data_IF_564519350432
#
_entry.id   IF_564519350432
#
_cell.length_a   1.000
_cell.length_b   1.000
_cell.length_c   1.000
_cell.angle_alpha   90.00
_cell.angle_beta   90.00
_cell.angle_gamma   90.00
#
_symmetry.space_group_name_H-M   'P 1'
#
loop_
_entity.id
_entity.type
_entity.pdbx_description
1 polymer ?
#
# COMPACT_ATOMS: atom_id res chain seq x y z
N UNK A 1 -1.55 -6.49 -17.70
CA UNK A 1 -2.15 -5.45 -16.85
C UNK A 1 -2.31 -6.04 -15.97
N UNK A 2 -2.53 -5.39 -14.49
CA UNK A 2 -2.40 -5.92 -12.43
C UNK A 2 -4.20 -5.94 -12.85
N UNK A 3 -4.91 -6.87 -12.22
CA UNK A 3 -6.56 -6.49 -11.59
C UNK A 3 -6.37 -7.08 -9.96
N UNK A 4 -6.99 -6.09 -9.33
CA UNK A 4 -7.22 -6.79 -7.76
C UNK A 4 -7.49 -4.76 -7.56
N UNK A 5 -7.54 -4.87 -5.72
CA UNK A 5 -7.49 -4.51 -5.09
C UNK A 5 -6.38 -3.48 -4.99
N UNK A 6 -6.18 -2.43 -4.65
CA UNK A 6 -4.91 -1.49 -4.25
C UNK A 6 -4.46 -1.48 -2.66
N UNK A 7 -3.02 -1.49 -2.37
CA UNK A 7 -3.16 -1.39 -1.06
C UNK A 7 -1.23 -0.66 -0.92
N UNK A 8 -1.45 0.39 -0.02
CA UNK A 8 0.00 1.26 0.09
C UNK A 8 0.84 0.59 1.31
N UNK A 9 1.76 0.08 0.87
CA UNK A 9 2.44 -0.49 2.31
C UNK A 9 4.28 0.64 2.21
N UNK A 10 4.15 1.09 3.08
CA UNK A 10 5.29 2.07 3.29
C UNK A 10 6.11 1.56 4.27
N UNK A 11 7.43 2.00 4.69
CA UNK A 11 8.40 1.88 5.50
C UNK A 11 9.36 3.37 5.30
N UNK A 12 10.04 3.30 6.97
CA UNK A 12 10.82 4.14 7.26
C UNK A 12 11.87 3.40 6.93
N UNK A 13 13.19 3.69 6.09
CA UNK A 13 14.52 2.91 5.60
C UNK A 13 15.65 4.13 6.42
N UNK A 14 17.25 3.64 6.30
CA UNK A 14 18.45 3.49 6.51
C UNK A 14 19.35 3.24 5.76
N UNK A 15 18.52 2.25 4.80
CA UNK A 15 19.33 1.50 3.66
C UNK A 15 19.74 0.25 3.93
N UNK A 16 19.84 -0.02 5.32
CA UNK A 16 19.99 -1.52 5.96
C UNK A 16 18.87 -2.16 6.28
N UNK A 17 18.01 -1.19 6.95
CA UNK A 17 16.84 -1.35 8.05
C UNK A 17 15.79 -1.10 7.49
N UNK A 18 14.52 -1.43 7.74
CA UNK A 18 13.35 -0.84 7.58
C UNK A 18 12.16 -0.42 8.66
N UNK A 19 11.36 -0.16 8.95
CA UNK A 19 9.98 -0.01 9.81
C UNK A 19 9.01 0.26 9.14
N UNK A 20 8.13 -0.66 9.09
CA UNK A 20 6.22 -0.72 7.83
C UNK A 20 6.28 0.31 8.93
N UNK A 21 4.96 1.34 8.27
CA UNK A 21 4.24 1.99 8.50
C UNK A 21 2.69 1.37 8.67
N UNK A 22 1.40 1.65 8.76
CA UNK A 22 0.04 1.25 8.94
C UNK A 22 -0.11 1.23 7.26
N UNK A 23 -0.73 -0.28 6.95
CA UNK A 23 -0.85 0.08 5.56
C UNK A 23 -2.52 0.97 5.26
N UNK A 24 -2.29 1.72 3.87
CA UNK A 24 -3.21 2.55 3.29
C UNK A 24 -3.70 2.14 2.05
N UNK A 25 -5.36 2.15 2.02
CA UNK A 25 -5.47 2.63 0.85
C UNK A 25 -6.31 3.89 0.44
N UNK A 26 -6.46 4.29 -1.22
CA UNK A 26 -6.84 5.41 -1.63
C UNK A 26 -7.68 4.79 -2.38
N UNK A 27 -8.60 6.25 -2.28
CA UNK A 27 -9.47 6.04 -3.49
C UNK A 27 -9.17 7.57 -4.66
N UNK A 28 -8.47 6.90 -5.52
CA UNK A 28 -8.19 7.86 -6.92
C UNK A 28 -9.05 8.54 -7.52
N UNK A 29 -10.25 7.96 -7.75
CA UNK A 29 -11.36 7.96 -8.76
C UNK A 29 -12.24 9.17 -8.38
N UNK A 30 -12.64 9.87 -9.40
CA UNK A 30 -13.35 11.30 -8.80
C UNK A 30 -14.55 11.14 -8.50
N UNK A 31 -15.80 9.80 -8.76
CA UNK A 31 -16.73 9.54 -8.66
C UNK A 31 -16.98 8.70 -7.63
N UNK A 32 -18.24 8.25 -7.09
CA UNK A 32 -18.48 7.73 -6.48
C UNK A 32 -18.38 5.90 -7.41
N UNK A 33 -18.19 4.88 -6.56
CA UNK A 33 -18.06 3.28 -6.77
C UNK A 33 -16.91 3.86 -8.03
N UNK A 34 -15.43 4.19 -7.39
CA UNK A 34 -14.95 3.87 -8.23
C UNK A 34 -14.91 4.59 -9.85
N UNK A 35 -15.77 5.71 -10.59
CA UNK A 35 -15.94 5.65 -11.85
C UNK A 35 -15.36 7.22 -11.97
N UNK A 36 -15.52 7.83 -13.08
CA UNK A 36 -14.72 8.85 -13.53
C UNK A 36 -13.24 8.88 -13.77
N UNK A 37 -12.42 10.04 -13.89
CA UNK A 37 -11.44 10.09 -14.56
C UNK A 37 -10.96 9.86 -12.96
N UNK A 38 -9.03 9.59 -13.53
CA UNK A 38 -8.61 9.59 -12.10
C UNK A 38 -8.03 10.73 -11.86
N UNK A 39 -7.95 11.27 -10.30
CA UNK A 39 -7.63 12.33 -9.42
C UNK A 39 -5.86 12.02 -8.81
N UNK A 40 -5.44 13.15 -8.03
CA UNK A 40 -4.50 12.80 -7.80
C UNK A 40 -4.72 12.15 -5.98
N UNK A 41 -6.02 11.98 -6.12
CA UNK A 41 -6.56 11.58 -4.37
C UNK A 41 -7.62 12.26 -3.83
N UNK A 42 -8.93 11.37 -3.70
CA UNK A 42 -9.96 11.65 -3.48
C UNK A 42 -10.22 11.97 -1.96
N UNK A 43 -9.39 10.60 -1.55
CA UNK A 43 -9.13 10.57 0.20
C UNK A 43 -8.63 8.95 0.29
N UNK A 44 -8.09 8.70 1.60
CA UNK A 44 -7.71 7.31 2.16
C UNK A 44 -8.00 6.79 3.48
N UNK A 45 -7.57 5.83 3.77
CA UNK A 45 -7.90 5.18 5.22
C UNK A 45 -6.79 4.37 5.71
N UNK A 46 -6.46 4.37 6.56
CA UNK A 46 -5.43 3.58 7.38
C UNK A 46 -5.73 3.07 8.93
N UNK A 47 -5.79 1.83 9.09
CA UNK A 47 -4.83 1.02 8.61
C UNK A 47 -6.00 -0.18 7.40
N UNK A 48 -5.31 -0.72 6.09
CA UNK A 48 -6.21 -1.13 5.03
C UNK A 48 -6.26 -2.54 5.84
N UNK A 49 -7.53 -3.01 5.58
CA UNK A 49 -8.22 -4.55 5.83
C UNK A 49 -7.83 -5.77 5.07
N UNK A 50 -7.29 -5.04 3.83
CA UNK A 50 -6.87 -5.89 3.08
C UNK A 50 -6.15 -6.46 2.75
N UNK A 51 -4.68 -6.20 3.75
CA UNK A 51 -3.65 -7.12 4.17
C UNK A 51 -3.68 -7.46 5.44
N UNK A 52 -3.63 -8.49 5.71
CA UNK A 52 -3.39 -10.08 6.66
C UNK A 52 -2.03 -9.70 7.27
N UNK A 53 -1.71 -9.36 8.56
CA UNK A 53 -0.50 -9.82 9.46
C UNK A 53 0.65 -10.90 8.40
N UNK A 54 -0.15 -11.66 7.95
CA UNK A 54 0.49 -12.95 7.58
C UNK A 54 1.06 -12.34 6.07
N UNK A 55 0.23 -11.70 4.73
CA UNK A 55 0.64 -11.05 3.93
C UNK A 55 1.98 -9.83 4.12
N UNK A 56 1.46 -8.72 5.46
CA UNK A 56 2.37 -8.31 5.62
C UNK A 56 4.02 -8.88 5.64
N UNK A 57 4.01 -9.13 6.60
CA UNK A 57 4.76 -9.84 7.05
C UNK A 57 5.29 -11.04 5.36
N UNK A 58 4.74 -11.39 4.99
CA UNK A 58 5.47 -11.70 3.23
C UNK A 58 6.18 -10.77 2.16
N UNK A 59 5.09 -9.44 2.46
CA UNK A 59 5.73 -8.53 2.03
C UNK A 59 6.62 -7.74 1.98
N UNK A 60 7.28 -7.46 3.88
CA UNK A 60 8.47 -7.50 4.55
C UNK A 60 9.25 -8.45 3.95
N UNK A 61 9.40 -10.00 3.55
CA UNK A 61 10.37 -10.70 3.76
C UNK A 61 10.31 -11.00 2.21
N UNK A 62 9.63 -10.43 1.58
CA UNK A 62 9.91 -10.81 -0.31
C UNK A 62 10.06 -9.50 -1.19
N UNK A 63 9.86 -8.10 -0.54
CA UNK A 63 9.70 -7.42 -1.16
C UNK A 63 10.28 -6.24 -0.61
N UNK A 64 10.36 -5.82 0.77
CA UNK A 64 10.97 -4.66 1.58
C UNK A 64 12.32 -5.02 1.88
N UNK A 65 12.72 -6.27 2.29
CA UNK A 65 13.71 -6.26 2.96
C UNK A 65 15.10 -7.07 1.57
N UNK A 66 14.04 -7.33 0.65
CA UNK A 66 15.62 -7.42 -0.84
C UNK A 66 15.36 -6.02 -1.09
N UNK A 67 15.06 -4.90 -1.23
CA UNK A 67 14.91 -4.12 -1.81
C UNK A 67 15.97 -3.02 -0.93
N UNK A 68 16.86 -3.79 0.42
CA UNK A 68 17.39 -3.10 1.12
C UNK A 68 18.83 -2.84 0.61
N UNK A 69 20.29 -2.47 0.89
CA UNK A 69 21.02 -2.86 0.52
C UNK A 69 22.12 -3.29 1.16
#
# INVERSE_FOLDING_TARGET
KLSGPEVSVLAFCDGKNAVLMPTAQDHKRLLDYDRGPNTGGMGAFSPSALVSPQLLADIDRTIIRPTLA
#
